data_IF_616741140134
#
_entry.id   IF_616741140134
#
_cell.length_a   1.000
_cell.length_b   1.000
_cell.length_c   1.000
_cell.angle_alpha   90.00
_cell.angle_beta   90.00
_cell.angle_gamma   90.00
#
_symmetry.space_group_name_H-M   'P 1'
#
loop_
_entity.id
_entity.type
_entity.pdbx_description
1 polymer ?
#
# COMPACT_ATOMS: atom_id res chain seq x y z
N UNK A 1 54.68 21.62 16.40
CA UNK A 1 54.00 21.07 17.72
C UNK A 1 52.35 20.84 17.63
N UNK A 2 52.10 19.87 17.06
CA UNK A 2 50.92 18.85 16.76
C UNK A 2 49.75 18.97 18.04
N UNK A 3 48.88 19.56 17.67
CA UNK A 3 47.59 19.37 18.73
C UNK A 3 46.21 18.96 17.89
N UNK A 4 46.07 17.35 18.00
CA UNK A 4 45.38 16.53 17.27
C UNK A 4 44.02 16.87 18.32
N UNK A 5 42.93 17.52 17.97
CA UNK A 5 41.86 17.82 18.41
C UNK A 5 40.68 17.10 17.65
N UNK A 6 40.40 15.65 18.24
CA UNK A 6 39.10 14.57 17.79
C UNK A 6 37.89 15.06 18.61
N UNK A 7 37.32 15.73 18.16
CA UNK A 7 36.07 16.00 18.38
C UNK A 7 34.63 15.64 17.14
N UNK A 8 34.54 14.33 17.07
CA UNK A 8 33.89 13.21 17.97
C UNK A 8 32.52 13.67 18.50
N UNK A 9 31.73 14.12 17.65
CA UNK A 9 30.23 14.40 18.29
C UNK A 9 29.75 13.91 16.43
N UNK A 10 28.78 12.20 16.67
CA UNK A 10 28.53 12.01 15.82
C UNK A 10 26.85 12.55 15.77
N UNK A 11 27.08 13.19 14.54
CA UNK A 11 25.75 13.68 13.88
C UNK A 11 24.97 12.29 13.37
N UNK A 12 24.64 11.54 14.64
CA UNK A 12 23.62 10.90 14.07
C UNK A 12 22.11 10.81 13.88
N UNK A 13 21.95 12.12 13.06
CA UNK A 13 20.54 13.09 12.47
C UNK A 13 19.78 11.59 12.74
N UNK A 14 18.78 11.16 13.25
CA UNK A 14 17.83 10.23 13.02
C UNK A 14 16.99 10.69 12.29
N UNK A 15 17.16 10.16 11.25
CA UNK A 15 16.43 9.82 10.53
C UNK A 15 15.92 8.88 10.12
N UNK A 16 14.64 9.10 11.13
CA UNK A 16 13.66 8.35 11.32
C UNK A 16 12.81 8.13 10.18
N UNK A 17 12.98 7.04 9.55
CA UNK A 17 12.22 7.45 8.18
C UNK A 17 10.99 7.54 7.48
N UNK A 18 10.84 9.02 6.61
CA UNK A 18 9.65 9.15 6.49
C UNK A 18 8.69 8.30 5.94
N UNK A 19 9.42 7.61 5.28
CA UNK A 19 8.18 5.91 4.97
C UNK A 19 7.84 5.44 5.88
N UNK A 20 8.15 5.58 7.47
CA UNK A 20 7.18 4.66 8.05
C UNK A 20 6.52 5.62 8.73
N UNK A 21 6.47 6.92 8.49
CA UNK A 21 5.53 8.36 8.81
C UNK A 21 4.31 7.98 7.66
N UNK A 22 4.68 7.96 6.67
CA UNK A 22 3.72 7.89 5.29
C UNK A 22 2.71 6.69 5.06
N UNK A 23 3.34 5.57 5.56
CA UNK A 23 2.40 4.44 5.94
C UNK A 23 1.36 4.20 6.93
N UNK A 24 1.44 5.37 8.02
CA UNK A 24 0.77 5.64 9.04
C UNK A 24 -0.40 6.68 8.54
N UNK A 25 -0.13 7.60 7.96
CA UNK A 25 -0.28 8.77 7.80
C UNK A 25 -1.90 8.92 6.32
N UNK A 26 -0.70 7.93 5.42
CA UNK A 26 -1.36 8.64 4.39
C UNK A 26 -2.03 6.95 3.37
N UNK A 27 -3.10 7.04 2.75
CA UNK A 27 -3.69 5.95 2.29
C UNK A 27 -4.76 6.17 0.69
N UNK A 28 -4.68 5.48 -0.28
CA UNK A 28 -5.09 5.44 -1.00
C UNK A 28 -6.38 4.80 -0.94
N UNK A 29 -7.81 5.39 -1.29
CA UNK A 29 -9.00 4.00 -1.46
C UNK A 29 -8.79 3.88 -2.95
N UNK A 30 -8.91 2.62 -3.33
CA UNK A 30 -8.43 1.85 -4.35
C UNK A 30 -9.79 0.78 -4.51
N UNK A 31 -10.25 0.99 -6.09
CA UNK A 31 -11.35 0.39 -6.81
C UNK A 31 -11.10 -0.28 -7.92
N UNK A 32 -11.39 -1.23 -8.16
CA UNK A 32 -10.90 -1.86 -9.47
C UNK A 32 -11.40 -3.24 -9.76
N UNK A 33 -11.64 -3.91 -10.71
CA UNK A 33 -12.09 -5.68 -11.02
C UNK A 33 -11.05 -6.75 -10.98
N UNK A 34 -11.54 -7.71 -10.04
CA UNK A 34 -10.44 -9.17 -10.36
C UNK A 34 -10.38 -9.12 -11.48
N UNK A 35 -9.13 -9.58 -12.06
CA UNK A 35 -8.39 -10.38 -13.16
C UNK A 35 -8.19 -11.72 -12.91
N UNK A 36 -7.58 -12.14 -11.73
CA UNK A 36 -6.80 -13.16 -11.34
C UNK A 36 -7.78 -13.87 -9.91
N UNK A 37 -7.72 -14.97 -9.52
CA UNK A 37 -7.82 -15.40 -8.33
C UNK A 37 -7.40 -16.87 -8.45
N UNK A 38 -6.29 -16.82 -7.13
CA UNK A 38 -5.82 -18.01 -6.55
C UNK A 38 -6.28 -18.42 -5.44
N UNK A 39 -6.83 -19.54 -5.12
CA UNK A 39 -7.08 -20.45 -3.58
C UNK A 39 -5.79 -20.99 -2.72
N UNK A 40 -5.52 -20.02 -1.69
CA UNK A 40 -4.23 -20.53 -0.95
C UNK A 40 -4.70 -21.38 0.49
N UNK A 41 -4.03 -22.01 1.47
CA UNK A 41 -4.71 -22.55 2.73
C UNK A 41 -4.91 -21.66 3.52
N UNK A 42 -4.66 -20.46 3.11
CA UNK A 42 -4.89 -19.09 3.92
C UNK A 42 -6.32 -18.44 3.96
N UNK A 43 -6.51 -18.71 2.61
CA UNK A 43 -7.75 -17.74 1.68
C UNK A 43 -7.88 -17.57 0.24
N UNK A 44 -7.73 -16.51 -0.14
CA UNK A 44 -7.24 -16.43 -1.72
C UNK A 44 -6.37 -15.18 -1.84
N UNK A 45 -5.61 -15.26 -3.18
CA UNK A 45 -4.36 -14.26 -3.58
C UNK A 45 -5.53 -13.72 -4.70
N UNK A 46 -5.67 -12.71 -5.00
CA UNK A 46 -6.57 -11.91 -6.10
C UNK A 46 -5.16 -10.81 -7.06
N UNK A 47 -5.47 -10.49 -8.30
CA UNK A 47 -5.35 -9.45 -8.74
C UNK A 47 -5.85 -8.83 -9.18
N UNK A 48 -5.93 -7.44 -8.64
CA UNK A 48 -7.19 -6.67 -9.41
C UNK A 48 -6.80 -5.70 -9.81
N UNK A 49 -7.41 -5.43 -11.07
CA UNK A 49 -6.98 -4.42 -12.23
C UNK A 49 -7.73 -2.94 -11.91
N UNK A 50 -6.69 -1.93 -11.31
CA UNK A 50 -7.50 -0.71 -10.24
C UNK A 50 -7.58 -0.17 -11.53
N UNK A 51 -9.30 0.55 -11.51
CA UNK A 51 -10.01 1.37 -12.56
C UNK A 51 -10.24 2.77 -11.43
N UNK A 52 -10.03 3.08 -10.26
CA UNK A 52 -10.18 4.16 -9.76
C UNK A 52 -9.17 4.02 -8.34
N UNK A 53 -8.81 5.84 -8.40
CA UNK A 53 -7.90 5.63 -6.99
C UNK A 53 -8.26 6.91 -6.72
N UNK A 54 -8.14 7.10 -5.14
CA UNK A 54 -8.25 8.47 -5.10
C UNK A 54 -7.63 8.56 -3.30
N UNK A 55 -7.23 9.86 -2.72
CA UNK A 55 -7.27 9.94 -1.38
C UNK A 55 -8.22 9.36 -0.36
N UNK A 56 -7.59 8.10 0.48
CA UNK A 56 -8.79 7.80 1.47
C UNK A 56 -9.10 9.15 2.34
N UNK A 57 -10.18 8.90 2.35
CA UNK A 57 -10.67 10.28 3.47
C UNK A 57 -11.31 9.47 4.70
N UNK A 58 -11.35 8.45 5.06
CA UNK A 58 -11.62 7.66 6.75
C UNK A 58 -10.31 7.62 7.30
N UNK A 59 -9.05 6.92 6.51
CA UNK A 59 -7.85 6.58 6.80
C UNK A 59 -6.19 7.37 6.44
N UNK A 60 -6.59 8.91 5.91
CA UNK A 60 -5.31 9.63 5.71
C UNK A 60 -5.50 11.26 6.74
N UNK A 61 -4.86 11.15 7.09
CA UNK A 61 -5.01 12.36 7.63
C UNK A 61 -3.54 13.69 6.83
N UNK A 62 -3.08 13.32 5.93
CA UNK A 62 -2.47 13.89 4.88
C UNK A 62 -2.33 13.79 3.47
N UNK A 63 -2.14 14.91 2.56
CA UNK A 63 -2.42 14.60 1.33
C UNK A 63 -1.15 15.11 0.42
N UNK A 64 -0.31 13.93 0.43
CA UNK A 64 1.20 14.36 -0.73
C UNK A 64 0.95 13.24 -1.57
N UNK A 65 0.52 11.83 -1.41
CA UNK A 65 0.47 10.83 -2.11
C UNK A 65 -0.17 11.41 -3.54
N UNK A 66 -0.03 10.88 -4.82
CA UNK A 66 -0.42 10.93 -5.88
C UNK A 66 -1.12 9.71 -5.61
N UNK A 67 -1.82 9.56 -5.75
CA UNK A 67 -3.11 8.23 -5.85
C UNK A 67 -3.29 7.60 -7.09
N UNK A 68 -3.50 8.31 -7.83
CA UNK A 68 -3.88 8.82 -9.52
C UNK A 68 -2.86 7.17 -10.33
N UNK A 69 -1.36 7.29 -9.58
CA UNK A 69 -0.23 6.75 -10.33
C UNK A 69 -1.10 5.02 -9.88
N UNK A 70 -2.03 5.20 -8.94
CA UNK A 70 -2.17 3.22 -9.16
C UNK A 70 -3.32 3.11 -10.53
N UNK A 71 -3.98 3.50 -11.16
CA UNK A 71 -4.77 4.29 -11.82
C UNK A 71 -4.39 3.23 -13.29
N UNK A 72 -4.93 1.59 -13.56
CA UNK A 72 -4.40 1.06 -14.76
C UNK A 72 -3.46 -0.09 -14.61
N UNK A 73 -2.81 0.10 -12.75
CA UNK A 73 -2.16 -0.62 -12.54
C UNK A 73 -2.89 -1.91 -11.95
N UNK A 74 -2.13 -3.14 -11.93
CA UNK A 74 -2.43 -4.13 -11.36
C UNK A 74 -2.22 -4.16 -9.79
N UNK A 75 -3.32 -4.71 -8.96
CA UNK A 75 -2.46 -4.85 -7.67
C UNK A 75 -2.82 -6.25 -6.62
N UNK A 76 -1.95 -6.56 -6.18
CA UNK A 76 -2.07 -8.02 -5.67
C UNK A 76 -2.93 -8.10 -4.48
N UNK A 77 -3.94 -9.13 -4.07
CA UNK A 77 -4.62 -8.71 -2.53
C UNK A 77 -4.30 -10.59 -1.61
N UNK A 78 -4.33 -9.94 -0.65
CA UNK A 78 -4.22 -11.45 -0.30
C UNK A 78 -6.24 -11.44 0.90
N UNK A 79 -6.76 -11.82 0.40
CA UNK A 79 -8.53 -12.17 1.21
C UNK A 79 -8.49 -13.41 1.85
N UNK A 80 -8.96 -13.15 3.06
CA UNK A 80 -9.25 -13.77 4.57
C UNK A 80 -10.49 -14.07 4.83
N UNK A 81 -11.66 -12.94 3.92
CA UNK A 81 -12.88 -12.95 3.83
C UNK A 81 -13.70 -14.29 3.32
N UNK A 82 -14.61 -15.16 3.97
CA UNK A 82 -15.20 -16.27 3.74
C UNK A 82 -15.99 -16.69 2.20
N UNK A 83 -15.99 -14.78 2.25
CA UNK A 83 -16.96 -14.66 0.38
C UNK A 83 -16.05 -15.09 -0.55
N UNK A 84 -16.28 -16.23 -1.35
CA UNK A 84 -15.21 -16.90 -2.89
C UNK A 84 -15.37 -15.82 -3.93
N UNK A 85 -14.01 -15.08 -3.95
CA UNK A 85 -14.00 -13.91 -5.00
C UNK A 85 -13.95 -14.81 -6.51
N UNK A 86 -14.57 -14.17 -7.39
CA UNK A 86 -14.56 -14.67 -8.49
C UNK A 86 -13.87 -13.37 -9.36
N UNK A 87 -13.51 -13.72 -11.05
CA UNK A 87 -12.99 -13.39 -11.38
C UNK A 87 -14.21 -12.38 -12.26
N UNK A 88 -13.92 -10.29 -12.07
CA UNK A 88 -14.96 -9.71 -12.84
C UNK A 88 -15.98 -8.66 -11.49
N UNK A 89 -15.18 -9.81 -10.28
CA UNK A 89 -15.52 -9.01 -8.93
C UNK A 89 -15.48 -7.55 -8.90
N UNK A 90 -15.73 -6.93 -8.35
CA UNK A 90 -15.31 -5.63 -7.85
C UNK A 90 -15.00 -4.78 -6.41
N UNK A 91 -14.44 -4.97 -6.32
CA UNK A 91 -13.25 -4.54 -4.86
C UNK A 91 -13.13 -3.14 -4.82
N UNK A 92 -12.81 -2.57 -3.63
CA UNK A 92 -12.93 -1.75 -2.88
C UNK A 92 -12.17 -1.64 -1.65
N UNK A 93 -11.15 -1.16 -1.96
CA UNK A 93 -10.19 -1.23 -0.85
C UNK A 93 -8.82 0.00 -0.32
N UNK A 94 -8.90 0.03 0.94
CA UNK A 94 -8.01 1.26 1.40
C UNK A 94 -6.49 0.53 1.53
N UNK A 95 -5.56 1.38 1.11
CA UNK A 95 -4.11 0.87 0.84
C UNK A 95 -3.34 1.90 1.78
N UNK A 96 -2.21 1.61 2.45
CA UNK A 96 -1.50 3.05 3.24
C UNK A 96 -0.28 3.24 2.01
N UNK A 97 -0.46 4.70 1.98
CA UNK A 97 0.54 5.09 0.75
C UNK A 97 2.11 4.79 1.65
N UNK A 98 2.75 3.68 0.69
CA UNK A 98 4.37 3.69 0.97
C UNK A 98 5.01 4.73 -0.01
N UNK A 99 5.92 5.86 -0.22
CA UNK A 99 6.14 6.23 -1.31
C UNK A 99 7.10 5.24 -1.54
N UNK A 100 6.99 4.75 -2.34
CA UNK A 100 7.34 3.60 -3.42
C UNK A 100 7.34 2.22 -3.06
N UNK A 101 6.23 1.82 -3.85
CA UNK A 101 5.24 0.65 -4.07
C UNK A 101 5.81 -0.72 -5.16
N UNK A 102 7.65 -0.55 -4.67
CA UNK A 102 8.48 -1.32 -5.44
C UNK A 102 8.90 -2.08 -4.53
N UNK A 103 9.31 -3.34 -4.36
CA UNK A 103 10.23 -4.48 -3.94
C UNK A 103 11.55 -4.25 -3.74
N UNK A 104 12.04 -3.19 -5.14
CA UNK A 104 12.95 -2.49 -4.84
C UNK A 104 13.03 -1.22 -4.40
N UNK A 105 12.25 -0.51 -4.11
CA UNK A 105 12.18 0.93 -3.60
C UNK A 105 12.99 1.39 -2.24
N UNK A 106 13.25 2.41 -2.36
CA UNK A 106 13.79 3.10 -1.37
C UNK A 106 13.66 2.92 0.15
N UNK A 107 11.94 2.62 0.06
CA UNK A 107 11.35 2.02 1.15
C UNK A 107 10.75 0.44 1.19
N UNK A 108 11.77 -0.71 0.95
CA UNK A 108 11.58 -1.90 1.09
C UNK A 108 11.34 -2.27 2.08
N UNK A 109 10.61 -3.40 2.22
CA UNK A 109 10.58 -3.72 4.02
C UNK A 109 9.89 -2.89 4.74
N UNK A 110 8.90 -2.07 4.22
CA UNK A 110 7.90 -1.26 5.18
C UNK A 110 6.56 -1.71 5.11
N UNK A 111 5.81 -1.83 6.30
CA UNK A 111 4.80 -2.87 6.39
C UNK A 111 3.75 -1.93 5.41
N UNK A 112 3.16 -2.85 4.30
CA UNK A 112 2.16 -2.12 4.11
C UNK A 112 0.15 -2.54 4.56
N UNK A 113 -0.41 -1.87 4.81
CA UNK A 113 -1.84 -1.85 4.84
C UNK A 113 -2.87 -1.65 4.53
N UNK A 114 -3.39 -2.89 4.35
CA UNK A 114 -4.70 -3.13 2.88
C UNK A 114 -5.97 -2.72 3.92
N UNK A 115 -7.01 -2.33 3.79
CA UNK A 115 -8.73 -2.75 4.30
C UNK A 115 -9.27 -3.22 3.56
N UNK A 116 -10.02 -3.92 3.63
CA UNK A 116 -11.10 -4.30 2.51
C UNK A 116 -12.25 -3.36 3.03
N UNK A 117 -13.09 -2.45 2.05
CA UNK A 117 -14.21 -1.85 1.90
C UNK A 117 -15.53 -2.52 2.23
N UNK A 118 -14.93 -2.96 0.67
CA UNK A 118 -16.11 -4.17 0.11
C UNK A 118 -15.75 -4.70 -1.31
N UNK A 119 -16.84 -6.01 -1.17
CA UNK A 119 -16.66 -6.97 -2.49
C UNK A 119 -17.49 -6.84 -3.44
N UNK A 120 -17.99 -6.76 -4.01
CA UNK A 120 -19.53 -6.67 -5.26
C UNK A 120 -19.46 -7.62 -6.48
N UNK A 121 -20.29 -8.74 -6.23
CA UNK A 121 -20.59 -9.67 -7.65
C UNK A 121 -20.80 -9.02 -8.27
N UNK A 122 -19.84 -9.93 -9.41
CA UNK A 122 -20.07 -9.46 -10.83
C UNK A 122 -21.76 -9.92 -10.85
N UNK A 123 -22.57 -9.39 -11.97
CA UNK A 123 -24.12 -9.69 -12.06
C UNK A 123 -23.79 -10.65 -12.50
N UNK A 124 -24.58 -12.13 -12.67
CA UNK A 124 -24.34 -13.00 -13.85
C UNK A 124 -25.09 -12.95 -14.82
#
# INVERSE_FOLDING_TARGET
MTTKRIIGLAAIALIVPAASHASWFEYCDLRGAIRNVEKTDDGYVVVVSVTDAARSKENGELGYTDCGEHRGKDTTLTLTDDAVPVVGDHIAFSRSAVDGFTADGKFAGTTVTTHLIKLNKAKP
#
